data_IF_087500989453
#
_entry.id   IF_087500989453
#
_cell.length_a   1.000
_cell.length_b   1.000
_cell.length_c   1.000
_cell.angle_alpha   90.00
_cell.angle_beta   90.00
_cell.angle_gamma   90.00
#
_symmetry.space_group_name_H-M   'P 1'
#
loop_
_entity.id
_entity.type
_entity.pdbx_description
1 polymer ?
#
# COMPACT_ATOMS: atom_id res chain seq x y z
N UNK A 1 5.34 3.65 -1.90
CA UNK A 1 4.02 3.69 -1.40
C UNK A 1 4.15 5.18 -0.71
N UNK A 2 4.65 6.16 -0.38
CA UNK A 2 4.82 7.45 0.29
C UNK A 2 5.75 8.45 -1.22
N UNK A 3 6.42 8.12 -1.69
CA UNK A 3 7.30 8.27 -2.81
C UNK A 3 5.96 8.42 -3.75
N UNK A 4 5.25 7.77 -4.07
CA UNK A 4 4.07 7.75 -4.86
C UNK A 4 2.64 9.10 -4.30
N UNK A 5 2.80 8.74 -3.38
CA UNK A 5 1.86 10.31 -2.47
C UNK A 5 2.09 11.44 -2.52
N UNK A 6 3.48 11.32 -2.54
CA UNK A 6 3.97 12.78 -2.35
C UNK A 6 3.79 13.39 -4.07
N UNK A 7 4.56 12.39 -4.82
CA UNK A 7 4.58 12.69 -6.04
C UNK A 7 3.07 12.81 -6.80
N UNK A 8 2.03 12.83 -6.46
CA UNK A 8 0.65 12.56 -6.72
C UNK A 8 -0.09 14.01 -6.81
N UNK A 9 0.14 14.26 -5.34
CA UNK A 9 0.40 15.94 -4.33
C UNK A 9 0.87 16.95 -4.72
N UNK A 10 1.98 16.59 -5.79
CA UNK A 10 2.54 17.33 -6.54
C UNK A 10 2.32 17.84 -7.94
N UNK A 11 2.05 16.44 -8.60
CA UNK A 11 1.85 16.43 -10.45
C UNK A 11 0.26 15.89 -10.25
N UNK A 12 -1.00 15.99 -10.08
CA UNK A 12 -1.85 15.20 -9.83
C UNK A 12 -2.04 14.62 -11.64
N UNK A 13 -2.19 13.42 -11.56
CA UNK A 13 -2.77 12.58 -12.38
C UNK A 13 -3.65 11.86 -12.69
N UNK A 14 -4.29 11.30 -13.66
CA UNK A 14 -5.53 10.38 -13.66
C UNK A 14 -4.63 9.08 -14.95
N UNK A 15 -5.28 7.93 -14.63
CA UNK A 15 -5.03 7.18 -15.59
C UNK A 15 -4.60 7.08 -16.77
N UNK A 16 -6.00 7.86 -17.91
CA UNK A 16 -5.68 7.93 -19.21
C UNK A 16 -4.70 9.00 -19.58
N UNK A 17 -3.83 10.28 -18.60
CA UNK A 17 -3.24 10.96 -18.68
C UNK A 17 -1.51 10.69 -18.98
N UNK A 18 -0.34 10.72 -19.53
CA UNK A 18 1.05 10.83 -19.70
C UNK A 18 1.13 11.27 -18.68
N UNK A 19 1.02 12.75 -17.98
CA UNK A 19 1.71 13.91 -17.37
C UNK A 19 2.87 14.31 -17.76
N UNK A 20 3.68 15.48 -17.52
CA UNK A 20 4.81 15.82 -17.61
C UNK A 20 5.82 14.64 -18.03
N UNK A 21 6.68 14.95 -18.80
CA UNK A 21 7.80 14.12 -19.52
C UNK A 21 9.05 14.75 -18.67
N UNK A 22 10.00 13.72 -18.51
CA UNK A 22 11.79 13.70 -18.44
C UNK A 22 12.27 13.32 -19.37
N UNK A 23 13.64 13.98 -19.87
CA UNK A 23 14.51 13.37 -20.70
C UNK A 23 15.41 12.60 -19.59
N UNK A 24 16.05 11.65 -19.85
CA UNK A 24 17.18 10.95 -19.35
C UNK A 24 18.25 11.79 -19.78
N UNK A 25 19.09 12.05 -18.63
CA UNK A 25 20.29 12.89 -18.52
C UNK A 25 21.35 11.75 -18.46
N UNK A 26 22.98 12.02 -18.97
CA UNK A 26 24.01 11.35 -18.76
C UNK A 26 24.41 10.87 -17.32
N UNK A 27 23.95 11.45 -16.06
CA UNK A 27 23.76 11.64 -15.07
C UNK A 27 22.84 10.51 -14.68
N UNK A 28 21.53 10.31 -15.03
CA UNK A 28 20.61 9.51 -14.69
C UNK A 28 21.15 8.27 -15.25
N UNK A 29 21.50 8.09 -16.34
CA UNK A 29 22.05 6.33 -16.95
C UNK A 29 23.02 5.95 -15.73
N UNK A 30 24.38 6.83 -15.55
CA UNK A 30 25.31 6.82 -14.91
C UNK A 30 24.78 5.88 -13.16
N UNK A 31 23.43 6.59 -12.37
CA UNK A 31 22.68 5.91 -11.30
C UNK A 31 22.58 5.03 -11.78
N UNK A 32 21.65 5.07 -12.85
CA UNK A 32 20.87 3.30 -13.38
C UNK A 32 21.92 2.21 -13.60
N UNK A 33 23.16 2.86 -14.12
CA UNK A 33 24.22 1.74 -14.01
C UNK A 33 24.95 1.01 -12.30
N UNK A 34 24.73 2.58 -11.11
CA UNK A 34 25.23 1.77 -10.64
C UNK A 34 24.58 1.44 -9.97
N UNK A 35 23.25 1.35 -9.80
CA UNK A 35 22.09 0.80 -9.31
C UNK A 35 22.00 -0.48 -9.74
N UNK A 36 22.51 -0.75 -10.65
CA UNK A 36 22.72 -2.34 -11.49
C UNK A 36 23.86 -3.14 -10.77
N UNK A 37 25.11 -2.32 -10.85
CA UNK A 37 26.15 -3.38 -10.10
C UNK A 37 26.18 -3.43 -8.02
N UNK A 38 25.05 -2.33 -7.64
CA UNK A 38 24.75 -2.58 -6.56
C UNK A 38 23.49 -3.63 -6.06
N UNK A 39 22.96 -4.20 -6.97
CA UNK A 39 21.72 -4.59 -7.09
C UNK A 39 20.82 -4.65 -6.72
N UNK A 40 20.18 -3.49 -6.83
CA UNK A 40 18.98 -2.43 -6.57
C UNK A 40 17.78 -2.75 -7.76
N UNK A 41 16.58 -2.61 -7.38
CA UNK A 41 15.64 -2.48 -8.55
C UNK A 41 15.45 -1.09 -9.03
N UNK A 42 15.71 -1.55 -10.33
CA UNK A 42 16.00 -0.54 -11.18
C UNK A 42 15.00 -1.29 -12.97
N UNK A 43 15.11 -0.13 -13.59
CA UNK A 43 15.33 -0.55 -15.09
C UNK A 43 16.10 0.12 -16.06
N UNK A 44 15.93 -0.69 -17.04
CA UNK A 44 16.85 -0.01 -18.49
C UNK A 44 16.21 1.37 -18.59
N UNK A 45 17.25 2.52 -18.41
CA UNK A 45 16.81 3.82 -18.92
C UNK A 45 18.38 4.13 -19.64
N UNK A 46 18.14 4.96 -20.91
CA UNK A 46 19.55 5.35 -21.97
C UNK A 46 19.09 6.82 -21.85
N UNK A 47 20.37 7.46 -22.22
CA UNK A 47 20.34 8.61 -22.03
C UNK A 47 19.82 9.46 -23.73
N UNK A 48 18.52 10.61 -23.46
CA UNK A 48 17.92 10.66 -24.68
C UNK A 48 16.70 10.12 -24.53
N UNK A 49 16.49 9.08 -24.04
CA UNK A 49 14.90 8.73 -23.56
C UNK A 49 14.29 9.86 -23.43
N UNK A 50 12.91 9.45 -23.43
CA UNK A 50 11.90 10.64 -23.03
C UNK A 50 10.95 9.89 -22.32
N UNK A 51 10.71 9.87 -20.90
CA UNK A 51 9.84 9.53 -20.22
C UNK A 51 8.75 9.95 -19.48
N UNK A 52 7.48 9.66 -19.50
CA UNK A 52 6.46 10.65 -18.75
C UNK A 52 6.34 9.96 -18.07
N UNK A 53 5.43 10.45 -16.57
CA UNK A 53 5.24 10.65 -15.02
C UNK A 53 4.30 9.64 -15.09
N UNK A 54 3.02 8.73 -15.63
CA UNK A 54 2.61 8.11 -15.95
C UNK A 54 3.28 6.86 -16.05
N UNK A 55 4.35 6.56 -16.90
CA UNK A 55 4.66 5.43 -17.53
C UNK A 55 6.29 5.38 -16.01
N UNK A 56 6.77 6.26 -15.37
CA UNK A 56 7.44 6.49 -14.59
C UNK A 56 6.36 6.02 -13.12
N UNK A 57 5.56 5.81 -12.94
CA UNK A 57 4.57 5.54 -11.67
C UNK A 57 4.20 3.64 -12.08
N UNK A 58 4.35 3.81 -13.33
CA UNK A 58 4.17 2.07 -13.83
C UNK A 58 6.01 1.04 -13.36
N UNK A 59 6.59 1.56 -13.61
CA UNK A 59 7.76 1.01 -13.23
C UNK A 59 7.97 1.63 -11.88
N UNK A 60 8.19 2.11 -11.47
CA UNK A 60 7.90 2.22 -9.86
C UNK A 60 6.99 1.35 -8.71
N UNK A 61 5.72 1.08 -9.03
CA UNK A 61 4.76 0.75 -8.39
C UNK A 61 4.99 -0.39 -8.95
N UNK A 62 4.87 -1.51 -10.03
CA UNK A 62 5.07 -2.40 -10.48
C UNK A 62 6.52 -3.66 -10.38
N UNK A 63 7.38 -3.15 -10.88
CA UNK A 63 8.94 -3.42 -10.60
C UNK A 63 9.62 -2.81 -9.92
N UNK A 64 9.34 -1.71 -9.09
CA UNK A 64 9.57 -1.17 -7.99
C UNK A 64 11.13 -0.70 -8.17
N UNK A 65 11.06 -0.03 -9.54
CA UNK A 65 12.12 0.61 -10.35
C UNK A 65 12.82 1.95 -9.36
N UNK A 66 14.28 1.52 -8.57
CA UNK A 66 14.27 3.01 -8.02
C UNK A 66 14.54 4.18 -8.58
N UNK A 67 15.48 3.50 -10.29
CA UNK A 67 15.94 4.80 -11.13
C UNK A 67 14.52 5.80 -11.33
N UNK A 68 13.17 5.04 -11.91
CA UNK A 68 12.04 5.86 -11.81
C UNK A 68 11.79 6.69 -10.83
N UNK A 69 12.01 6.60 -9.46
CA UNK A 69 11.49 7.27 -8.49
C UNK A 69 12.82 8.65 -8.97
N UNK A 70 13.79 8.15 -8.58
CA UNK A 70 14.92 9.11 -8.92
C UNK A 70 14.42 10.36 -10.13
N UNK A 71 13.78 9.97 -10.88
CA UNK A 71 13.78 10.45 -12.42
C UNK A 71 11.92 11.37 -12.27
N UNK A 72 11.17 10.80 -11.21
CA UNK A 72 10.56 11.57 -10.65
C UNK A 72 10.85 12.65 -9.82
N UNK A 73 12.00 12.25 -9.12
CA UNK A 73 11.92 13.65 -7.88
C UNK A 73 12.67 14.62 -8.74
N UNK A 74 13.55 14.63 -9.97
CA UNK A 74 14.31 15.22 -10.92
C UNK A 74 13.31 16.18 -11.31
N UNK A 75 12.29 15.33 -11.78
CA UNK A 75 11.20 16.18 -12.79
C UNK A 75 9.86 17.31 -11.65
N UNK A 76 10.41 16.87 -10.80
CA UNK A 76 9.50 17.93 -9.65
C UNK A 76 10.42 19.21 -9.23
N UNK A 77 11.52 19.06 -9.99
CA UNK A 77 12.61 20.23 -9.91
C UNK A 77 13.04 20.40 -8.09
N UNK A 78 13.12 19.52 -7.22
CA UNK A 78 12.95 19.13 -6.21
C UNK A 78 14.74 18.42 -5.79
N UNK A 79 15.13 18.45 -4.67
CA UNK A 79 16.36 17.51 -4.34
C UNK A 79 15.69 16.63 -3.56
N UNK A 80 16.37 16.00 -3.34
CA UNK A 80 16.14 14.11 -2.40
C UNK A 80 15.82 14.80 -0.85
N UNK A 81 16.61 15.53 -0.09
CA UNK A 81 16.42 16.18 1.14
C UNK A 81 15.47 16.65 1.29
N UNK A 82 15.14 17.25 0.07
CA UNK A 82 13.59 18.38 0.53
C UNK A 82 12.18 17.07 -0.05
N UNK A 83 12.68 15.99 -0.89
CA UNK A 83 11.83 15.25 -1.18
C UNK A 83 11.38 14.43 0.53
N UNK A 84 12.45 13.91 0.98
CA UNK A 84 12.34 13.05 2.33
C UNK A 84 11.65 13.64 3.15
N UNK A 85 12.34 15.22 3.51
CA UNK A 85 11.19 16.09 4.33
C UNK A 85 9.90 16.30 4.45
N UNK A 86 9.50 15.88 2.91
CA UNK A 86 8.14 16.09 2.38
C UNK A 86 7.51 14.82 2.84
N UNK A 87 8.33 13.81 2.59
CA UNK A 87 7.31 12.33 3.24
C UNK A 87 7.46 12.20 4.43
N UNK A 88 8.40 12.69 5.33
CA UNK A 88 8.20 13.20 6.36
C UNK A 88 7.01 13.85 6.94
N UNK A 89 6.53 14.83 7.16
CA UNK A 89 5.72 16.14 6.89
C UNK A 89 4.23 15.05 6.18
N UNK A 90 4.53 14.54 5.47
CA UNK A 90 3.03 14.26 4.75
C UNK A 90 2.46 12.77 5.55
N UNK A 91 3.93 11.92 5.57
CA UNK A 91 3.47 10.83 6.74
C UNK A 91 2.97 11.47 8.38
N UNK A 92 3.34 12.23 8.76
CA UNK A 92 2.66 12.95 10.00
C UNK A 92 1.29 13.48 10.00
N UNK A 93 1.04 14.17 9.03
CA UNK A 93 0.09 15.09 8.48
C UNK A 93 -1.20 13.90 8.62
N UNK A 94 -0.91 12.69 7.79
CA UNK A 94 -1.44 11.47 7.74
C UNK A 94 -1.37 10.48 9.03
N UNK A 95 -1.50 10.91 10.16
CA UNK A 95 -1.18 9.86 11.31
C UNK A 95 -0.06 8.71 11.76
N UNK A 96 0.92 8.67 10.59
CA UNK A 96 1.96 7.37 10.54
C UNK A 96 2.85 8.30 11.72
N UNK A 97 2.35 8.16 12.98
CA UNK A 97 3.65 8.57 13.89
C UNK A 97 4.61 8.49 14.17
N UNK A 98 4.52 6.59 13.82
CA UNK A 98 5.61 5.39 13.78
C UNK A 98 6.36 5.25 12.82
N UNK A 99 6.36 6.23 11.91
CA UNK A 99 6.64 6.34 10.48
C UNK A 99 8.25 7.25 9.97
N UNK A 100 9.59 6.70 9.45
CA UNK A 100 10.01 7.94 9.75
C UNK A 100 11.18 7.59 8.18
N UNK A 101 10.95 8.33 7.22
CA UNK A 101 11.58 8.24 6.15
C UNK A 101 13.05 8.93 5.80
N UNK A 102 14.41 8.62 5.57
CA UNK A 102 15.50 8.56 5.41
C UNK A 102 16.05 9.01 3.96
N UNK A 103 14.85 7.65 3.35
CA UNK A 103 15.36 7.65 1.63
C UNK A 103 14.28 7.72 0.89
N UNK A 104 13.59 7.90 -0.51
CA UNK A 104 12.66 7.88 -0.83
C UNK A 104 12.58 6.53 -1.94
N UNK A 105 12.97 5.88 -1.59
CA UNK A 105 13.40 4.45 -2.41
C UNK A 105 12.81 3.32 -1.21
N UNK A 106 13.44 3.46 0.00
CA UNK A 106 12.85 2.36 1.14
C UNK A 106 13.67 1.47 1.19
N UNK A 107 15.02 1.78 0.79
CA UNK A 107 16.49 0.90 0.55
C UNK A 107 17.16 1.55 1.58
N UNK A 108 17.52 2.63 2.03
CA UNK A 108 18.30 2.47 3.30
C UNK A 108 17.49 1.93 4.70
N UNK A 109 18.68 1.50 5.30
CA UNK A 109 18.07 0.81 6.68
C UNK A 109 17.95 1.69 7.65
N UNK A 110 18.00 2.88 7.55
CA UNK A 110 17.45 3.92 8.55
C UNK A 110 16.11 4.42 8.28
N UNK A 111 14.69 3.94 7.61
CA UNK A 111 13.64 3.74 7.52
C UNK A 111 13.29 2.99 8.16
N UNK A 112 12.04 3.41 8.93
CA UNK A 112 11.28 3.25 10.09
C UNK A 112 9.90 2.82 10.22
N UNK A 113 9.15 2.38 10.35
CA UNK A 113 7.69 1.62 9.89
C UNK A 113 7.20 0.86 10.81
N UNK A 114 5.68 0.90 11.03
CA UNK A 114 4.77 -0.25 11.41
C UNK A 114 3.83 -0.97 9.87
N UNK A 115 3.31 -1.66 10.77
CA UNK A 115 2.19 -2.46 10.23
C UNK A 115 0.82 -1.53 10.07
N UNK A 116 0.69 -1.02 10.98
CA UNK A 116 -1.04 0.26 11.32
C UNK A 116 -0.13 1.04 10.53
N UNK A 117 0.49 1.49 10.67
CA UNK A 117 1.06 2.88 9.25
C UNK A 117 1.17 3.16 8.37
N UNK A 118 1.96 2.06 7.96
CA UNK A 118 1.55 0.92 6.19
C UNK A 118 0.53 0.78 5.77
N UNK A 119 -0.73 0.29 6.20
CA UNK A 119 -1.90 -0.15 6.28
C UNK A 119 -2.39 0.91 6.41
N UNK A 120 -2.59 2.30 7.27
CA UNK A 120 -3.00 3.57 6.95
C UNK A 120 -2.57 4.33 5.66
N UNK A 121 -1.67 4.32 5.46
CA UNK A 121 -0.49 5.01 4.08
C UNK A 121 -1.36 3.83 2.68
N UNK A 122 -1.45 2.58 2.78
CA UNK A 122 -2.11 1.96 1.26
C UNK A 122 -3.11 2.52 1.85
N UNK A 123 -4.47 2.57 2.57
CA UNK A 123 -5.71 2.69 2.34
C UNK A 123 -5.95 3.93 2.19
N UNK A 124 -4.97 5.42 2.23
CA UNK A 124 -5.10 6.67 1.80
C UNK A 124 -5.04 6.39 0.28
N UNK A 125 -3.84 5.57 -0.22
CA UNK A 125 -3.57 5.75 -1.21
C UNK A 125 -4.29 5.31 -2.39
N UNK A 126 -5.07 4.15 -2.05
CA UNK A 126 -5.56 3.11 -2.43
C UNK A 126 -6.90 4.33 -3.10
N UNK A 127 -7.31 4.72 -2.10
CA UNK A 127 -8.93 5.39 -2.15
C UNK A 127 -8.85 6.65 -2.91
N UNK A 128 -7.64 7.51 -2.45
CA UNK A 128 -7.78 8.49 -2.70
C UNK A 128 -6.89 9.08 -4.08
N UNK A 129 -6.07 8.30 -4.54
CA UNK A 129 -5.69 8.13 -5.95
C UNK A 129 -5.90 6.84 -6.72
N UNK A 130 -6.73 6.83 -7.76
CA UNK A 130 -7.06 5.99 -8.36
C UNK A 130 -6.40 5.17 -9.27
N UNK A 131 -5.51 6.33 -10.10
CA UNK A 131 -4.50 5.72 -10.89
C UNK A 131 -3.43 4.60 -10.25
N UNK A 132 -3.08 5.23 -9.27
CA UNK A 132 -2.67 3.82 -7.88
C UNK A 132 -3.50 2.70 -8.15
N UNK A 133 -4.31 2.69 -7.72
CA UNK A 133 -5.25 1.78 -7.93
C UNK A 133 -5.34 0.65 -9.32
N UNK A 134 -5.49 1.62 -9.88
CA UNK A 134 -5.17 0.83 -11.51
C UNK A 134 -3.66 0.14 -11.54
N UNK A 135 -2.89 0.67 -11.51
CA UNK A 135 -1.35 0.32 -11.46
C UNK A 135 -1.03 -0.86 -10.78
N UNK A 136 -1.13 -0.66 -9.40
CA UNK A 136 -0.59 -1.73 -8.53
C UNK A 136 -1.60 -2.87 -9.00
N UNK A 137 -2.47 -2.86 -9.45
CA UNK A 137 -3.39 -4.04 -9.54
C UNK A 137 -2.42 -4.87 -11.10
N UNK A 138 -1.35 -3.91 -11.78
CA UNK A 138 -1.11 -4.81 -13.48
C UNK A 138 -0.31 -5.82 -12.50
N UNK A 139 0.15 -7.45 -13.12
CA UNK A 139 1.28 -7.96 -13.34
C UNK A 139 1.93 -8.19 -13.83
N UNK A 140 2.07 -7.19 -14.83
CA UNK A 140 3.44 -6.84 -15.40
C UNK A 140 2.97 -5.60 -16.58
N UNK A 141 4.22 -4.50 -17.24
CA UNK A 141 3.71 -3.88 -18.00
C UNK A 141 4.80 -3.30 -19.06
N UNK A 142 4.50 -2.62 -19.79
CA UNK A 142 5.72 -2.44 -20.96
C UNK A 142 6.00 -1.33 -20.98
N UNK A 143 7.55 -1.06 -20.25
CA UNK A 143 8.53 0.35 -20.35
C UNK A 143 8.65 0.28 -21.62
N UNK A 144 9.07 2.03 -21.53
CA UNK A 144 10.08 2.78 -23.40
C UNK A 144 11.07 1.54 -23.30
N UNK A 145 12.22 1.33 -22.95
CA UNK A 145 13.39 0.77 -22.93
C UNK A 145 13.71 -0.48 -22.48
N UNK A 146 13.25 -0.89 -21.49
CA UNK A 146 13.08 -2.37 -20.83
C UNK A 146 12.44 -3.17 -21.12
N UNK A 147 11.20 -2.95 -21.70
CA UNK A 147 10.26 -4.02 -22.40
C UNK A 147 9.30 -4.16 -21.34
N UNK A 148 8.89 -5.70 -21.31
CA UNK A 148 8.14 -6.08 -20.46
C UNK A 148 8.80 -6.32 -19.62
N UNK A 149 8.22 -5.95 -18.36
CA UNK A 149 8.69 -6.22 -16.63
C UNK A 149 7.70 -6.78 -15.62
N UNK A 150 7.70 -7.86 -14.84
CA UNK A 150 6.78 -8.16 -14.14
C UNK A 150 6.18 -7.30 -12.87
N UNK A 151 5.54 -7.78 -12.01
CA UNK A 151 5.25 -6.80 -10.74
C UNK A 151 6.35 -7.89 -10.00
N UNK A 152 6.63 -7.21 -8.89
CA UNK A 152 7.37 -8.08 -7.60
C UNK A 152 6.57 -8.43 -6.09
N UNK A 153 5.42 -7.61 -6.48
CA UNK A 153 4.32 -8.05 -6.01
C UNK A 153 4.15 -9.66 -5.68
N UNK A 154 3.93 -10.03 -5.06
CA UNK A 154 3.68 -11.54 -4.77
C UNK A 154 1.99 -11.56 -4.91
N UNK A 155 1.76 -13.00 -5.34
CA UNK A 155 0.05 -12.68 -5.20
C UNK A 155 -0.60 -12.13 -6.28
N UNK A 156 0.15 -11.29 -7.03
CA UNK A 156 -0.92 -10.26 -7.47
C UNK A 156 -1.86 -10.56 -8.85
N UNK A 157 -2.83 -10.72 -8.88
CA UNK A 157 -3.87 -10.97 -10.03
C UNK A 157 -4.11 -12.43 -9.24
N UNK A 158 -4.05 -12.69 -8.40
CA UNK A 158 -4.31 -13.98 -7.25
C UNK A 158 -5.16 -14.37 -6.76
N UNK A 159 -5.84 -14.96 -5.95
CA UNK A 159 -6.65 -15.25 -4.67
C UNK A 159 -7.38 -13.48 -4.27
N UNK A 160 -7.54 -12.91 -5.13
CA UNK A 160 -8.43 -11.42 -4.73
C UNK A 160 -7.06 -10.57 -4.99
N UNK A 161 -6.03 -10.46 -5.06
CA UNK A 161 -4.83 -10.00 -4.44
C UNK A 161 -4.61 -8.63 -5.40
N UNK A 162 -4.66 -7.18 -5.44
CA UNK A 162 -5.01 -6.49 -6.23
C UNK A 162 -4.45 -4.88 -5.87
N UNK A 163 -3.26 -5.27 -5.38
CA UNK A 163 -1.92 -4.71 -5.03
C UNK A 163 -1.82 -4.67 -3.27
N UNK A 164 -0.50 -4.14 -2.42
CA UNK A 164 -0.20 -2.49 -2.87
C UNK A 164 1.52 -2.33 -3.47
N UNK A 165 2.34 -3.00 -2.80
CA UNK A 165 3.68 -2.68 -2.71
C UNK A 165 4.16 -4.04 -1.76
N UNK A 166 5.39 -4.64 -2.67
CA UNK A 166 6.20 -4.99 -1.47
C UNK A 166 7.58 -4.94 -2.08
N UNK A 167 8.55 -5.43 -1.01
CA UNK A 167 9.81 -4.94 -0.90
C UNK A 167 10.68 -5.97 0.23
N UNK A 168 11.86 -5.93 -0.39
CA UNK A 168 13.19 -6.88 -0.08
C UNK A 168 14.47 -5.85 0.31
N UNK A 169 15.10 -6.08 1.57
CA UNK A 169 16.48 -5.67 1.99
C UNK A 169 16.53 -6.50 2.74
N UNK A 170 18.08 -6.71 2.83
CA UNK A 170 18.43 -7.69 4.09
C UNK A 170 18.52 -7.33 5.30
N UNK A 171 18.01 -5.79 5.47
CA UNK A 171 17.92 -4.89 6.62
C UNK A 171 16.61 -5.46 7.18
N UNK A 172 15.86 -4.94 6.17
CA UNK A 172 13.90 -5.28 6.42
C UNK A 172 13.07 -6.66 6.35
N UNK A 173 13.97 -7.58 5.93
CA UNK A 173 13.52 -8.80 5.45
C UNK A 173 12.48 -8.92 4.23
N UNK A 174 11.58 -9.62 3.47
CA UNK A 174 10.82 -9.40 2.95
C UNK A 174 9.53 -8.87 3.73
N UNK A 175 8.75 -7.77 3.05
CA UNK A 175 7.76 -6.50 3.24
C UNK A 175 6.35 -6.96 2.05
N UNK A 176 5.20 -6.93 2.89
CA UNK A 176 4.27 -7.11 2.01
C UNK A 176 3.09 -5.90 2.08
N UNK A 177 2.60 -5.43 1.41
CA UNK A 177 1.69 -4.75 1.93
C UNK A 177 0.18 -5.20 0.52
N UNK A 178 -0.34 -5.30 1.24
CA UNK A 178 -0.91 -6.39 0.70
C UNK A 178 -2.66 -5.88 0.37
N UNK A 179 -3.70 -5.27 -0.45
CA UNK A 179 -5.24 -5.01 -1.22
C UNK A 179 -5.64 -6.19 -1.32
N UNK A 180 -6.75 -6.78 -0.91
CA UNK A 180 -7.34 -8.35 -1.18
C UNK A 180 -8.97 -8.14 -1.39
N UNK A 181 -9.47 -8.13 -2.42
CA UNK A 181 -11.30 -8.49 -2.72
C UNK A 181 -11.57 -9.46 -2.07
N UNK A 182 -12.35 -9.48 -0.92
CA UNK A 182 -13.20 -10.68 -0.62
C UNK A 182 -14.45 -10.77 -0.54
N UNK A 183 -15.33 -11.88 -0.91
CA UNK A 183 -16.47 -11.54 -0.72
C UNK A 183 -16.96 -11.86 0.10
N UNK A 184 -18.30 -11.42 0.55
CA UNK A 184 -18.39 -11.59 1.81
C UNK A 184 -20.51 -11.40 1.65
N UNK A 185 -21.24 -12.48 1.23
CA UNK A 185 -22.22 -12.55 1.28
C UNK A 185 -22.38 -11.75 -0.78
N UNK A 186 -23.34 -11.00 -1.13
CA UNK A 186 -23.43 -10.22 -2.01
C UNK A 186 -22.56 -8.87 -2.32
N UNK A 187 -21.63 -8.90 -1.23
CA UNK A 187 -20.74 -8.04 -1.06
C UNK A 187 -19.14 -8.57 -1.22
N UNK A 188 -18.42 -7.04 -2.12
CA UNK A 188 -16.83 -7.31 -1.72
C UNK A 188 -16.06 -6.06 -1.04
N UNK A 189 -15.50 -6.24 -0.07
CA UNK A 189 -15.16 -5.63 0.72
C UNK A 189 -13.43 -5.25 -0.09
N UNK A 190 -12.93 -4.50 0.40
CA UNK A 190 -11.15 -4.67 0.53
C UNK A 190 -10.51 -4.72 1.41
N UNK A 191 -9.97 -5.57 1.88
CA UNK A 191 -8.87 -5.84 3.22
C UNK A 191 -7.81 -5.56 2.72
N UNK A 192 -7.22 -5.40 3.79
CA UNK A 192 -5.54 -4.56 3.62
C UNK A 192 -4.79 -5.13 4.64
N UNK A 193 -3.72 -5.91 3.97
CA UNK A 193 -3.32 -6.77 5.19
C UNK A 193 -1.75 -6.13 4.95
N UNK A 194 -0.65 -6.29 6.18
CA UNK A 194 0.69 -5.96 6.15
C UNK A 194 1.46 -6.88 6.84
N UNK A 195 2.62 -7.43 5.86
CA UNK A 195 3.55 -8.57 6.68
C UNK A 195 4.71 -7.45 6.52
N UNK A 196 5.41 -7.40 7.47
CA UNK A 196 7.03 -6.63 7.55
C UNK A 196 7.80 -7.62 8.56
N UNK A 197 9.39 -7.63 8.10
CA UNK A 197 10.25 -8.39 8.55
C UNK A 197 10.05 -9.99 8.15
N UNK A 198 10.10 -10.50 6.88
CA UNK A 198 9.99 -12.03 6.74
C UNK A 198 11.38 -12.35 6.76
N UNK A 199 11.87 -13.47 7.25
CA UNK A 199 13.05 -14.03 6.53
C UNK A 199 12.99 -15.61 6.24
N UNK A 200 13.96 -15.79 5.63
CA UNK A 200 13.78 -17.19 5.00
C UNK A 200 14.44 -16.91 3.17
N UNK A 201 14.54 -18.55 2.56
CA UNK A 201 15.28 -18.13 1.35
C UNK A 201 14.22 -17.44 -0.07
N UNK A 202 13.06 -17.27 0.29
CA UNK A 202 12.22 -16.42 -0.89
C UNK A 202 11.29 -15.30 0.48
N UNK A 203 12.05 -14.43 0.84
CA UNK A 203 11.47 -13.63 1.96
C UNK A 203 10.04 -12.78 1.32
N UNK A 204 10.05 -12.81 0.02
CA UNK A 204 9.13 -11.75 -0.36
C UNK A 204 7.74 -12.66 -0.40
N UNK A 205 7.96 -13.97 -1.24
CA UNK A 205 7.52 -15.44 -1.54
C UNK A 205 6.43 -15.38 -0.11
N UNK A 206 7.05 -15.39 1.23
CA UNK A 206 6.55 -16.08 2.02
C UNK A 206 6.30 -14.47 2.94
N UNK A 207 6.28 -13.31 2.94
CA UNK A 207 5.29 -12.41 3.09
C UNK A 207 3.93 -12.66 2.33
N UNK A 208 3.97 -12.95 1.16
CA UNK A 208 2.60 -13.20 0.44
C UNK A 208 1.94 -14.12 0.94
N UNK A 209 2.54 -15.36 1.33
CA UNK A 209 1.73 -16.34 1.65
C UNK A 209 1.04 -16.13 3.09
N UNK A 210 2.29 -15.41 4.13
CA UNK A 210 1.88 -15.29 5.94
C UNK A 210 0.52 -14.29 5.57
N UNK A 211 0.48 -13.09 4.28
CA UNK A 211 -0.50 -11.99 4.26
C UNK A 211 -1.87 -13.20 3.60
N UNK A 212 -1.76 -13.98 2.97
CA UNK A 212 -2.53 -14.76 2.32
C UNK A 212 -3.47 -15.05 3.20
N UNK A 213 -2.96 -15.84 4.40
CA UNK A 213 -3.58 -16.50 5.30
C UNK A 213 -3.68 -15.94 6.48
N UNK A 214 -3.55 -14.70 7.03
CA UNK A 214 -3.41 -13.52 7.63
C UNK A 214 -5.33 -12.98 6.98
N UNK A 215 -5.38 -12.56 5.98
CA UNK A 215 -6.59 -12.67 4.97
C UNK A 215 -7.28 -13.57 5.28
N UNK A 216 -7.16 -14.99 5.55
CA UNK A 216 -8.34 -15.92 5.15
C UNK A 216 -8.41 -15.94 6.57
N UNK A 217 -7.66 -15.79 7.24
CA UNK A 217 -8.48 -16.05 9.06
C UNK A 217 -9.31 -14.84 9.58
N UNK A 218 -8.66 -13.57 8.69
CA UNK A 218 -9.88 -12.71 9.40
C UNK A 218 -10.90 -12.78 8.67
N UNK A 219 -11.69 -13.56 7.89
CA UNK A 219 -12.61 -13.37 7.42
C UNK A 219 -13.64 -14.11 8.64
N UNK A 220 -13.22 -15.06 9.02
CA UNK A 220 -13.75 -15.89 10.72
C UNK A 220 -14.16 -14.62 11.55
N UNK A 221 -13.93 -12.90 11.32
CA UNK A 221 -14.04 -12.41 12.21
C UNK A 221 -14.90 -10.67 11.45
N UNK A 222 -14.99 -11.24 10.34
CA UNK A 222 -16.10 -10.32 9.36
C UNK A 222 -17.55 -10.53 9.91
N UNK A 223 -18.30 -9.22 9.69
CA UNK A 223 -19.58 -9.47 10.02
C UNK A 223 -19.90 -8.10 8.83
N UNK A 224 -21.19 -8.27 8.40
CA UNK A 224 -22.01 -6.98 7.64
C UNK A 224 -22.90 -6.41 8.14
N UNK A 225 -22.49 -5.27 8.97
CA UNK A 225 -23.92 -4.70 9.51
C UNK A 225 -24.30 -3.85 8.67
N UNK A 226 -25.90 -3.79 8.71
CA UNK A 226 -27.09 -3.28 7.60
C UNK A 226 -26.68 -1.97 8.98
N UNK A 227 -26.31 -0.53 8.57
CA UNK A 227 -26.02 0.22 9.05
C UNK A 227 -27.55 1.01 8.99
N UNK A 228 -28.69 0.72 8.14
CA UNK A 228 -29.97 1.56 8.49
C UNK A 228 -30.57 0.86 9.30
N UNK A 229 -30.50 -0.66 9.88
CA UNK A 229 -30.84 -1.14 10.56
C UNK A 229 -29.97 -1.10 11.95
N UNK A 230 -29.25 -1.01 11.57
CA UNK A 230 -28.64 -0.67 13.41
C UNK A 230 -27.98 -2.52 13.33
N UNK A 231 -28.66 -3.41 12.90
CA UNK A 231 -27.78 -5.18 12.85
C UNK A 231 -27.03 -5.76 12.04
N UNK A 232 -26.68 -6.84 12.44
CA UNK A 232 -25.74 -7.75 12.13
C UNK A 232 -25.97 -8.24 10.99
N UNK A 233 -26.56 -8.64 9.14
CA UNK A 233 -27.23 -8.92 8.43
C UNK A 233 -26.26 -9.96 8.21
N UNK A 234 -25.49 -10.66 8.28
CA UNK A 234 -24.77 -11.45 8.16
C UNK A 234 -23.21 -12.16 8.79
N UNK A 235 -22.62 -12.88 9.26
CA UNK A 235 -21.44 -13.61 9.97
C UNK A 235 -20.49 -13.90 9.05
N UNK A 236 -19.52 -14.00 8.38
CA UNK A 236 -18.29 -14.84 7.87
C UNK A 236 -18.04 -15.70 8.69
N UNK A 237 -18.11 -15.70 9.80
CA UNK A 237 -17.66 -17.11 10.45
C UNK A 237 -17.68 -16.30 11.57
N UNK A 238 -17.30 -16.95 13.29
CA UNK A 238 -16.69 -16.85 14.18
C UNK A 238 -15.79 -18.27 14.81
N UNK A 239 -14.80 -17.59 15.59
CA UNK A 239 -13.56 -18.40 15.78
C UNK A 239 -13.87 -19.01 17.32
N UNK A 240 -14.03 -20.71 16.70
CA UNK A 240 -14.46 -21.65 17.81
C UNK A 240 -15.63 -21.21 18.85
N UNK A 241 -15.45 -21.52 20.37
CA UNK A 241 -16.31 -21.32 21.21
C UNK A 241 -16.66 -20.21 21.45
N UNK A 242 -16.56 -19.47 21.35
CA UNK A 242 -16.83 -17.91 21.34
C UNK A 242 -18.38 -17.64 21.03
N UNK A 243 -19.21 -17.26 21.96
CA UNK A 243 -20.41 -16.82 20.89
C UNK A 243 -20.05 -15.45 20.45
N UNK A 244 -20.81 -14.94 19.70
CA UNK A 244 -21.17 -13.73 19.12
C UNK A 244 -21.17 -12.58 19.64
N UNK A 245 -20.38 -11.47 19.79
CA UNK A 245 -21.36 -10.64 20.68
C UNK A 245 -22.84 -9.90 20.62
N UNK A 246 -23.35 -10.24 21.67
CA UNK A 246 -24.68 -10.12 21.97
C UNK A 246 -25.40 -8.89 21.68
N UNK A 247 -25.68 -9.42 20.27
CA UNK A 247 -26.56 -7.85 19.80
C UNK A 247 -28.06 -7.26 21.01
N UNK A 248 -27.32 -6.20 21.58
CA UNK A 248 -28.34 -5.47 22.67
C UNK A 248 -28.96 -4.60 20.83
N UNK A 249 -30.15 -5.36 20.93
CA UNK A 249 -31.25 -4.40 20.09
C UNK A 249 -31.67 -3.43 20.88
N UNK A 250 -31.00 -2.27 20.94
CA UNK A 250 -31.77 -1.25 21.61
C UNK A 250 -33.06 -0.46 20.73
N UNK A 251 -34.28 -0.88 21.16
CA UNK A 251 -35.36 -0.06 20.05
C UNK A 251 -35.62 1.08 21.16
N UNK A 252 -35.09 1.89 19.76
CA UNK A 252 -35.41 3.70 20.32
C UNK A 252 -36.52 3.91 19.53
N UNK A 253 -37.95 3.89 20.31
CA UNK A 253 -38.98 4.41 20.18
C UNK A 253 -38.73 5.81 19.91
N UNK A 254 -38.92 6.16 18.80
CA UNK A 254 -38.84 7.83 18.38
C UNK A 254 -40.19 8.63 18.65
N UNK A 255 -40.24 8.98 20.18
CA UNK A 255 -40.79 9.79 20.09
C UNK A 255 -40.59 11.37 19.72
N UNK A 256 -41.08 11.78 18.74
CA UNK A 256 -40.70 13.12 17.72
C UNK A 256 -40.50 14.34 19.21
N UNK A 257 -39.37 14.92 18.84
CA UNK A 257 -38.79 15.93 19.59
C UNK A 257 -37.55 16.34 19.58
N UNK A 258 -36.67 17.07 18.74
CA UNK A 258 -35.32 17.98 18.83
C UNK A 258 -34.10 17.15 18.59
N UNK A 259 -33.79 17.35 17.26
CA UNK A 259 -32.45 17.36 16.99
C UNK A 259 -31.45 16.86 18.25
N UNK A 260 -30.55 15.55 18.39
CA UNK A 260 -29.06 15.30 19.20
C UNK A 260 -28.68 14.16 18.52
N UNK A 261 -27.49 14.09 17.95
CA UNK A 261 -26.69 13.80 17.87
C UNK A 261 -25.50 12.55 18.73
N UNK A 262 -26.46 11.53 18.67
CA UNK A 262 -25.81 10.47 19.35
C UNK A 262 -24.34 9.71 18.56
N UNK A 263 -23.40 10.05 18.54
CA UNK A 263 -22.26 9.19 18.09
C UNK A 263 -21.97 7.82 18.92
N UNK A 264 -22.74 7.21 18.47
CA UNK A 264 -22.78 5.68 19.10
C UNK A 264 -21.39 5.15 18.97
N UNK A 265 -20.21 5.57 20.01
CA UNK A 265 -18.71 4.69 19.71
C UNK A 265 -19.32 3.21 20.28
N UNK A 266 -18.94 2.29 19.20
CA UNK A 266 -19.12 0.73 19.34
C UNK A 266 -17.66 0.57 19.73
N UNK A 267 -17.44 0.36 21.40
CA UNK A 267 -16.16 -0.08 21.69
C UNK A 267 -15.85 -1.64 21.57
N UNK A 268 -15.45 -2.16 20.07
CA UNK A 268 -14.67 -3.33 19.91
C UNK A 268 -13.96 -3.52 21.24
N UNK A 269 -14.23 -4.80 21.97
CA UNK A 269 -13.22 -4.70 23.45
C UNK A 269 -11.78 -5.24 22.73
N UNK A 270 -10.95 -4.56 22.67
CA UNK A 270 -9.45 -4.68 22.23
C UNK A 270 -8.85 -6.20 23.11
N UNK A 271 -8.87 -6.94 21.74
CA UNK A 271 -8.05 -7.97 22.25
C UNK A 271 -6.82 -7.80 21.35
N UNK A 272 -6.12 -7.35 22.33
CA UNK A 272 -4.63 -6.76 21.72
C UNK A 272 -4.49 -8.14 20.99
N UNK A 273 -4.45 -8.06 19.50
CA UNK A 273 -3.44 -9.00 19.08
C UNK A 273 -1.96 -8.23 18.93
N UNK A 274 -0.95 -8.94 20.31
CA UNK A 274 0.15 -8.70 20.11
C UNK A 274 0.70 -9.37 19.04
N UNK A 275 1.07 -8.53 17.81
CA UNK A 275 1.84 -9.30 16.76
C UNK A 275 3.04 -9.29 17.56
N UNK A 276 3.14 -10.70 17.75
CA UNK A 276 5.00 -11.04 18.04
C UNK A 276 6.22 -10.92 17.12
N UNK A 277 6.60 -9.62 17.43
CA UNK A 277 8.04 -9.39 17.00
C UNK A 277 8.76 -10.58 17.07
N UNK A 278 8.71 -11.06 16.05
CA UNK A 278 10.65 -12.19 16.05
C UNK A 278 11.05 -11.12 15.97
N UNK A 279 12.10 -11.29 16.82
CA UNK A 279 13.46 -10.50 17.45
C UNK A 279 14.14 -11.47 16.24
#
# INVERSE_FOLDING_TARGET
MMTTWVVLHRLPLTFEQRGPCIVVNAHDEALYKHDVATGQSNVEIVQGERICEGMLLRGLLVHSAGDYAQLLISMMGTTEAKFVARMNRDGLAMGLHHTHYVDYTGIAAGDRSTAKDQATLAVNLMTKEPIVRSIVALTHVRLPVAGVVGSYTPLIGEYGVIGVKSGFTDAAGGCDVMAIKVHIGDSIITTYVVVLGQQGDDPLGLSGDVGLALSRSLRSFIAVVDTSAGHVVEWVGWPGDLAPPTTTTTTTTTTTTTTTTTTTTTTVPSSTTTIAQAG
#
